data_IF_499245328001
#
_entry.id   IF_499245328001
#
_cell.length_a   1.000
_cell.length_b   1.000
_cell.length_c   1.000
_cell.angle_alpha   90.00
_cell.angle_beta   90.00
_cell.angle_gamma   90.00
#
_symmetry.space_group_name_H-M   'P 1'
#
loop_
_entity.id
_entity.type
_entity.pdbx_description
1 polymer ?
#
# COMPACT_ATOMS: atom_id res chain seq x y z
N UNK A 1 -7.28 -2.78 21.91
CA UNK A 1 -7.69 -2.44 20.99
C UNK A 1 -7.34 -1.32 20.66
N UNK A 2 -6.55 -0.68 19.23
CA UNK A 2 -5.83 0.15 18.41
C UNK A 2 -6.74 1.23 18.27
N UNK A 3 -6.50 2.63 18.78
CA UNK A 3 -7.57 3.76 18.58
C UNK A 3 -6.69 4.57 17.46
N UNK A 4 -7.30 4.17 16.12
CA UNK A 4 -6.79 4.66 14.95
C UNK A 4 -7.37 6.35 14.28
N UNK A 5 -6.87 7.56 14.10
CA UNK A 5 -6.88 8.19 13.28
C UNK A 5 -6.53 8.11 12.01
N UNK A 6 -7.26 9.36 11.09
CA UNK A 6 -7.23 8.89 9.45
C UNK A 6 -6.85 10.33 9.37
N UNK A 7 -5.52 10.93 8.50
CA UNK A 7 -5.71 12.07 8.00
C UNK A 7 -5.65 11.72 6.28
N UNK A 8 -6.61 12.78 6.01
CA UNK A 8 -7.11 12.48 4.24
C UNK A 8 -7.65 11.07 4.24
N UNK A 9 -9.54 12.01 3.58
CA UNK A 9 -10.30 10.13 3.39
C UNK A 9 -10.45 10.26 1.64
N UNK A 10 -9.31 10.12 1.46
CA UNK A 10 -9.02 9.92 -0.20
C UNK A 10 -9.02 8.74 -0.26
N UNK A 11 -8.56 7.86 -1.60
CA UNK A 11 -8.87 6.74 -1.73
C UNK A 11 -8.64 5.36 -0.45
N UNK A 12 -6.98 5.86 -0.35
CA UNK A 12 -6.58 5.32 0.58
C UNK A 12 -6.90 5.33 2.19
N UNK A 13 -7.17 6.58 2.48
CA UNK A 13 -7.55 6.65 3.57
C UNK A 13 -9.03 6.05 3.77
N UNK A 14 -9.76 6.15 3.06
CA UNK A 14 -11.56 5.22 3.09
C UNK A 14 -11.24 3.62 2.81
N UNK A 15 -9.92 3.30 2.17
CA UNK A 15 -9.61 1.69 2.12
C UNK A 15 -9.15 1.14 3.49
N UNK A 16 -8.35 1.87 3.98
CA UNK A 16 -8.23 1.62 5.24
C UNK A 16 -9.32 2.57 6.31
N UNK A 17 -10.22 2.79 6.36
CA UNK A 17 -11.38 2.80 7.00
C UNK A 17 -12.17 1.37 6.95
N UNK A 18 -12.30 1.10 5.87
CA UNK A 18 -13.46 -0.33 5.33
C UNK A 18 -12.64 -1.28 5.72
N UNK A 19 -11.21 -1.26 5.66
CA UNK A 19 -10.53 -2.35 6.12
C UNK A 19 -10.70 -2.76 7.39
N UNK A 20 -10.28 -1.46 8.11
CA UNK A 20 -10.34 -1.62 9.67
C UNK A 20 -12.11 -2.21 10.16
N UNK A 21 -13.20 -1.69 9.50
CA UNK A 21 -14.41 -2.28 9.82
C UNK A 21 -14.23 -3.97 9.75
N UNK A 22 -13.94 -4.23 8.49
CA UNK A 22 -14.29 -5.56 7.88
C UNK A 22 -12.83 -6.65 8.52
N UNK A 23 -12.23 -6.53 8.56
CA UNK A 23 -10.80 -7.44 8.78
C UNK A 23 -10.57 -6.74 10.27
N UNK A 24 -10.48 -5.95 10.62
CA UNK A 24 -9.70 -5.56 12.00
C UNK A 24 -10.52 -4.93 12.91
N UNK A 25 -12.03 -5.10 13.27
CA UNK A 25 -12.76 -4.69 13.77
C UNK A 25 -13.11 -5.13 15.47
N UNK A 26 -11.92 -6.09 15.76
CA UNK A 26 -11.73 -6.53 17.08
C UNK A 26 -10.37 -5.83 17.85
N UNK A 27 -9.76 -5.36 16.90
CA UNK A 27 -8.08 -4.76 17.22
C UNK A 27 -8.07 -3.52 16.57
N UNK A 28 -8.77 -2.66 16.12
CA UNK A 28 -8.39 -1.26 15.50
C UNK A 28 -10.05 -1.10 15.76
N UNK A 29 -9.84 0.48 16.19
CA UNK A 29 -11.37 1.29 16.05
C UNK A 29 -11.24 2.73 15.43
N UNK A 30 -11.32 3.55 14.83
CA UNK A 30 -11.45 4.68 13.86
C UNK A 30 -12.40 5.69 15.01
N UNK A 31 -11.39 6.08 15.71
CA UNK A 31 -11.72 7.28 16.18
C UNK A 31 -12.17 8.54 15.85
N UNK A 32 -11.15 9.10 14.53
CA UNK A 32 -11.47 10.74 13.84
C UNK A 32 -10.92 10.37 12.81
N UNK A 33 -11.71 11.24 11.45
CA UNK A 33 -11.19 11.54 10.63
C UNK A 33 -11.03 12.78 9.84
N UNK A 34 -9.67 13.38 9.51
CA UNK A 34 -9.98 14.67 9.03
C UNK A 34 -9.85 14.39 6.97
N UNK A 35 -10.69 15.36 6.95
CA UNK A 35 -10.60 15.74 5.39
C UNK A 35 -11.20 16.96 5.65
N UNK A 36 -11.02 18.18 4.37
CA UNK A 36 -11.29 19.18 3.95
C UNK A 36 -12.90 19.36 3.44
N UNK A 37 -13.31 17.88 3.49
CA UNK A 37 -14.63 17.96 2.52
C UNK A 37 -16.12 18.13 3.52
N UNK A 38 -17.19 18.06 3.25
CA UNK A 38 -18.29 18.22 3.94
C UNK A 38 -18.16 16.96 4.61
N UNK A 39 -18.98 16.56 5.92
CA UNK A 39 -19.50 15.20 6.10
C UNK A 39 -20.54 14.12 5.88
N UNK A 40 -21.18 15.00 4.76
CA UNK A 40 -22.44 14.32 4.22
C UNK A 40 -22.02 14.01 2.75
N UNK A 41 -20.89 14.91 2.32
CA UNK A 41 -20.02 13.93 0.98
C UNK A 41 -19.08 12.83 1.92
N UNK A 42 -18.49 13.19 2.71
CA UNK A 42 -17.09 11.94 3.16
C UNK A 42 -17.90 10.57 3.61
N UNK A 43 -19.64 10.91 3.80
CA UNK A 43 -20.51 9.43 4.19
C UNK A 43 -20.86 8.86 2.87
N UNK A 44 -21.04 9.70 2.22
CA UNK A 44 -21.51 9.22 0.60
C UNK A 44 -20.41 8.76 0.04
N UNK A 45 -19.22 8.73 -0.38
CA UNK A 45 -17.79 8.67 -0.72
C UNK A 45 -17.66 7.31 0.11
N UNK A 46 -17.79 7.46 0.93
CA UNK A 46 -17.59 6.10 2.11
C UNK A 46 -18.54 4.55 1.44
N UNK A 47 -19.88 5.31 0.99
CA UNK A 47 -21.14 4.50 1.10
C UNK A 47 -20.87 3.68 -0.21
N UNK A 48 -20.60 4.80 -1.31
CA UNK A 48 -20.53 4.32 -2.92
C UNK A 48 -18.70 4.25 -3.53
N UNK A 49 -18.97 3.33 -3.75
CA UNK A 49 -17.63 3.13 -4.29
C UNK A 49 -17.55 2.18 -5.69
N UNK A 50 -17.18 2.68 -6.76
CA UNK A 50 -16.65 1.93 -8.26
C UNK A 50 -16.63 1.00 -8.24
N UNK A 51 -15.19 0.74 -7.24
CA UNK A 51 -14.18 -0.42 -7.68
C UNK A 51 -14.58 -1.59 -6.49
N UNK A 52 -14.43 -1.21 -5.34
CA UNK A 52 -14.98 -2.32 -4.22
C UNK A 52 -16.33 -2.13 -3.93
N UNK A 53 -17.55 -1.85 -4.39
CA UNK A 53 -19.10 -1.63 -4.34
C UNK A 53 -19.15 -1.44 -2.95
N UNK A 54 -20.74 -1.06 -2.75
CA UNK A 54 -21.48 -0.76 -1.48
C UNK A 54 -20.34 -1.14 -0.13
N UNK A 55 -20.87 0.19 0.95
CA UNK A 55 -20.23 -0.70 1.73
C UNK A 55 -21.34 -1.31 2.56
N UNK A 56 -20.86 -2.08 2.95
CA UNK A 56 -21.37 -3.32 3.91
C UNK A 56 -22.07 -2.94 5.44
N UNK A 57 -22.80 -1.94 5.78
CA UNK A 57 -23.24 -1.21 7.23
C UNK A 57 -23.84 -0.40 6.95
N UNK A 58 -24.39 0.35 8.16
CA UNK A 58 -25.23 1.05 8.41
C UNK A 58 -24.32 2.48 8.31
N UNK A 59 -24.65 4.00 7.88
CA UNK A 59 -23.80 4.67 7.64
C UNK A 59 -24.94 6.22 8.00
N UNK A 60 -24.43 6.87 8.76
CA UNK A 60 -25.31 8.15 9.32
C UNK A 60 -24.43 9.33 9.27
N UNK A 61 -24.53 10.43 9.43
CA UNK A 61 -24.06 11.78 9.96
C UNK A 61 -24.75 12.51 10.83
N UNK A 62 -24.34 13.95 11.90
CA UNK A 62 -24.68 13.65 13.25
C UNK A 62 -24.32 15.16 13.35
N UNK A 63 -24.00 16.28 12.19
CA UNK A 63 -23.14 17.23 13.06
C UNK A 63 -21.46 17.13 12.14
N UNK A 64 -21.15 17.08 13.29
CA UNK A 64 -19.04 16.77 12.83
C UNK A 64 -18.98 15.26 13.39
N UNK A 65 -19.89 14.68 12.91
CA UNK A 65 -19.94 13.22 13.81
C UNK A 65 -20.49 12.30 12.65
N UNK A 66 -19.76 11.26 11.77
CA UNK A 66 -20.00 10.15 11.24
C UNK A 66 -20.49 8.92 12.07
N UNK A 67 -21.35 8.21 12.08
CA UNK A 67 -21.68 7.11 12.70
C UNK A 67 -21.64 5.85 11.68
N UNK A 68 -21.17 4.83 12.14
CA UNK A 68 -20.55 3.83 11.39
C UNK A 68 -21.13 2.47 12.32
N UNK A 69 -22.18 1.79 12.02
CA UNK A 69 -22.25 0.93 12.79
C UNK A 69 -22.76 0.91 14.11
N UNK A 70 -23.25 2.75 14.18
CA UNK A 70 -23.65 2.36 15.66
C UNK A 70 -22.51 3.27 16.54
N UNK A 71 -21.23 3.16 15.59
CA UNK A 71 -19.76 3.99 16.37
C UNK A 71 -19.35 5.64 15.86
N UNK A 72 -19.38 5.72 16.83
CA UNK A 72 -18.98 7.48 16.63
C UNK A 72 -18.01 7.97 15.99
N UNK A 73 -17.61 8.68 15.69
CA UNK A 73 -16.22 8.98 14.71
C UNK A 73 -16.22 10.49 14.34
N UNK A 74 -15.05 10.84 14.99
CA UNK A 74 -15.41 12.38 15.24
C UNK A 74 -14.49 13.07 13.38
N UNK A 75 -15.38 13.63 12.75
CA UNK A 75 -14.67 14.73 11.45
C UNK A 75 -14.14 15.89 12.15
N UNK A 76 -13.27 16.40 11.66
CA UNK A 76 -12.57 17.69 11.70
C UNK A 76 -12.49 17.81 9.95
N UNK A 77 -12.20 19.21 9.23
CA UNK A 77 -11.79 20.11 8.57
C UNK A 77 -10.24 20.65 8.01
N UNK A 78 -9.34 20.15 9.55
CA UNK A 78 -8.33 21.04 9.21
C UNK A 78 -6.86 20.77 8.16
N UNK A 79 -6.53 21.98 8.05
CA UNK A 79 -5.36 21.70 6.67
C UNK A 79 -4.45 21.49 7.98
N UNK A 80 -4.20 22.16 8.50
CA UNK A 80 -2.84 21.73 9.33
C UNK A 80 -2.90 21.27 10.56
N UNK A 81 -2.22 19.37 10.37
CA UNK A 81 -1.98 18.66 11.30
C UNK A 81 -2.20 19.21 12.77
N UNK A 82 -1.20 20.15 12.91
CA UNK A 82 -1.15 20.26 14.88
C UNK A 82 -1.93 20.65 15.14
N UNK A 83 -3.25 20.77 14.34
CA UNK A 83 -4.49 21.39 14.72
C UNK A 83 -6.00 20.21 15.32
N UNK A 84 -5.37 19.32 15.16
CA UNK A 84 -6.37 18.15 14.56
C UNK A 84 -6.84 17.72 16.50
N UNK A 85 -6.22 17.73 17.21
CA UNK A 85 -6.04 17.25 18.52
C UNK A 85 -6.30 15.95 19.05
N UNK A 86 -5.62 15.00 18.56
CA UNK A 86 -5.61 13.47 18.35
C UNK A 86 -6.03 13.08 19.95
N UNK A 87 -5.05 13.74 20.43
CA UNK A 87 -5.67 13.79 22.07
C UNK A 87 -6.98 13.39 22.53
N UNK A 88 -7.83 14.22 22.01
CA UNK A 88 -8.83 14.29 22.20
C UNK A 88 -9.73 12.93 21.96
N UNK A 89 -9.74 12.54 21.20
CA UNK A 89 -10.15 11.43 20.44
C UNK A 89 -9.30 9.85 21.13
N UNK A 90 -8.24 9.99 21.72
CA UNK A 90 -7.40 9.00 22.10
C UNK A 90 -7.05 8.35 21.07
N UNK A 91 -6.56 9.21 19.76
CA UNK A 91 -5.85 8.37 18.92
C UNK A 91 -4.66 7.94 19.21
N UNK A 92 -4.23 6.40 19.05
CA UNK A 92 -2.69 5.83 19.09
C UNK A 92 -2.09 5.77 17.89
N UNK A 93 -2.46 5.92 16.88
CA UNK A 93 -1.94 5.94 15.48
C UNK A 93 -2.48 6.54 14.69
N UNK A 94 -2.26 7.46 13.71
CA UNK A 94 -2.59 8.50 12.88
C UNK A 94 -1.86 7.86 11.70
N UNK A 95 -2.62 6.84 10.58
CA UNK A 95 -2.55 7.24 8.65
C UNK A 95 -3.05 8.36 8.19
N UNK A 96 -1.71 8.70 8.13
CA UNK A 96 -1.38 10.04 7.07
C UNK A 96 -1.48 9.52 5.84
N UNK A 97 -2.95 9.64 5.11
CA UNK A 97 -2.85 9.27 3.69
C UNK A 97 -3.03 10.27 2.69
N UNK A 98 -3.24 11.65 2.71
CA UNK A 98 -3.18 13.11 2.14
C UNK A 98 -2.22 12.95 1.28
N UNK A 99 -1.02 12.65 0.92
CA UNK A 99 0.33 12.45 0.20
C UNK A 99 1.28 13.72 0.67
N UNK A 100 0.79 14.61 1.53
CA UNK A 100 1.08 16.07 1.54
C UNK A 100 2.28 16.24 2.30
N UNK A 101 2.22 15.68 3.87
CA UNK A 101 3.19 15.09 5.22
C UNK A 101 3.79 13.72 5.05
N UNK A 102 4.56 13.84 3.73
CA UNK A 102 5.74 12.91 4.14
C UNK A 102 7.28 13.08 3.91
N UNK A 103 7.66 13.49 5.43
CA UNK A 103 8.88 13.98 6.15
C UNK A 103 8.58 13.95 7.46
N UNK A 104 9.48 13.63 8.35
CA UNK A 104 9.57 13.45 9.84
C UNK A 104 8.72 14.55 10.14
N UNK A 105 10.00 15.64 9.63
CA UNK A 105 9.49 17.00 10.37
C UNK A 105 8.04 17.71 10.01
N UNK A 106 6.89 16.93 9.00
CA UNK A 106 5.82 17.63 8.50
C UNK A 106 4.91 16.40 9.44
N UNK A 107 5.36 15.19 9.51
CA UNK A 107 3.72 14.10 10.12
C UNK A 107 4.32 14.32 11.90
N UNK A 108 5.21 14.57 12.16
CA UNK A 108 5.27 15.00 13.38
C UNK A 108 4.49 16.33 13.90
N UNK A 109 3.94 17.10 13.15
CA UNK A 109 2.47 17.73 13.69
C UNK A 109 1.44 17.22 13.97
N UNK A 110 1.00 15.14 14.03
CA UNK A 110 0.17 14.46 13.83
C UNK A 110 0.63 13.98 15.46
N UNK A 111 1.84 14.29 15.71
CA UNK A 111 2.67 13.98 17.43
C UNK A 111 2.38 15.01 17.91
N UNK A 112 2.75 16.41 17.77
CA UNK A 112 2.47 17.57 18.50
C UNK A 112 0.72 17.83 18.59
N UNK A 113 0.06 17.17 17.86
CA UNK A 113 -1.86 17.53 18.31
C UNK A 113 -2.19 16.00 19.22
N UNK A 114 -0.84 15.32 19.78
CA UNK A 114 -1.30 14.48 20.59
C UNK A 114 -1.53 12.74 19.92
N UNK A 115 -1.41 12.88 18.87
CA UNK A 115 -1.27 11.08 18.33
C UNK A 115 0.22 10.48 19.07
N UNK A 116 0.05 9.04 19.19
CA UNK A 116 1.25 8.59 19.64
C UNK A 116 2.50 7.79 18.71
N UNK A 117 1.51 7.73 18.01
CA UNK A 117 2.26 7.00 16.34
C UNK A 117 1.81 7.59 15.36
N UNK A 118 2.12 7.52 13.93
CA UNK A 118 2.40 8.02 12.44
C UNK A 118 2.40 6.80 11.84
N UNK A 119 1.35 6.50 10.77
CA UNK A 119 2.00 5.89 9.78
C UNK A 119 1.33 6.50 8.50
N UNK A 120 2.99 7.05 7.36
CA UNK A 120 2.90 7.84 6.16
C UNK A 120 2.46 6.32 5.21
N UNK A 121 1.34 6.58 4.16
CA UNK A 121 0.62 5.87 3.63
C UNK A 121 1.26 5.92 2.36
N UNK A 122 2.57 6.37 2.32
CA UNK A 122 3.39 6.88 0.94
C UNK A 122 4.68 6.39 1.34
N UNK A 123 5.70 6.09 0.36
CA UNK A 123 7.28 6.55 1.12
C UNK A 123 7.29 7.67 1.19
N UNK A 124 8.12 7.84 2.70
CA UNK A 124 8.83 8.61 3.11
C UNK A 124 9.97 9.74 1.86
N UNK A 125 9.88 10.89 2.25
CA UNK A 125 10.69 12.01 1.09
C UNK A 125 11.97 12.32 1.68
N UNK A 126 11.98 11.56 3.06
CA UNK A 126 13.40 12.02 3.75
C UNK A 126 13.86 10.14 4.39
N UNK A 127 14.56 10.53 5.64
CA UNK A 127 15.25 9.59 5.97
C UNK A 127 14.32 8.74 6.98
N UNK A 128 13.02 8.75 7.30
CA UNK A 128 12.19 8.44 7.69
C UNK A 128 12.26 6.73 7.70
N UNK A 129 12.02 6.02 8.64
CA UNK A 129 12.34 4.50 8.14
C UNK A 129 10.58 3.63 7.63
N UNK A 130 11.42 3.03 6.56
CA UNK A 130 10.18 2.41 5.44
C UNK A 130 10.06 1.03 6.19
N UNK A 131 8.83 0.32 6.60
CA UNK A 131 8.44 -0.66 6.84
C UNK A 131 7.17 -1.77 5.87
N UNK A 132 7.89 -2.98 5.55
CA UNK A 132 6.63 -3.65 4.47
C UNK A 132 6.39 -4.81 5.73
N UNK A 133 5.51 -5.25 5.99
CA UNK A 133 4.64 -6.14 7.03
C UNK A 133 4.97 -7.46 6.33
N UNK A 134 5.69 -8.31 7.44
CA UNK A 134 6.21 -9.42 6.67
C UNK A 134 7.43 -9.94 6.17
N UNK A 135 7.90 -8.69 6.01
CA UNK A 135 10.08 -8.73 5.34
C UNK A 135 10.39 -7.74 6.47
N UNK A 136 10.56 -6.70 7.05
CA UNK A 136 11.33 -6.01 7.74
C UNK A 136 10.26 -5.45 8.86
N UNK A 137 9.02 -5.77 9.38
CA UNK A 137 8.06 -5.28 10.69
C UNK A 137 9.00 -5.42 11.95
N UNK A 138 9.75 -6.93 11.66
CA UNK A 138 10.13 -7.33 12.83
C UNK A 138 11.52 -6.58 13.57
N UNK A 139 12.17 -5.65 12.46
CA UNK A 139 12.75 -4.73 12.59
C UNK A 139 12.61 -3.31 13.47
N UNK A 140 11.08 -3.17 13.44
CA UNK A 140 10.59 -1.73 14.29
C UNK A 140 10.96 -1.82 15.65
N UNK A 141 11.78 -0.22 16.21
CA UNK A 141 12.39 0.03 17.39
C UNK A 141 11.87 1.20 17.94
N UNK A 142 10.74 1.28 18.08
CA UNK A 142 9.74 2.09 18.79
C UNK A 142 9.82 3.43 17.97
N UNK A 143 10.07 3.88 16.70
CA UNK A 143 9.81 4.84 16.25
C UNK A 143 8.32 5.41 16.04
N UNK A 144 8.53 6.55 16.35
CA UNK A 144 6.95 7.22 16.60
C UNK A 144 6.65 7.60 15.51
N UNK A 145 7.64 7.57 14.11
CA UNK A 145 7.05 8.22 12.76
C UNK A 145 7.59 7.10 11.71
N UNK A 146 6.79 6.13 10.93
CA UNK A 146 7.42 5.27 9.67
C UNK A 146 6.44 5.65 8.45
N UNK A 147 7.00 5.34 7.56
CA UNK A 147 6.66 4.78 6.17
C UNK A 147 5.78 3.12 6.08
N UNK A 148 5.27 3.08 5.30
CA UNK A 148 4.36 2.14 5.09
C UNK A 148 5.32 1.58 3.44
N UNK A 149 6.39 2.60 2.79
CA UNK A 149 6.24 2.43 1.54
C UNK A 149 5.41 2.23 0.45
N UNK A 150 5.22 2.36 -0.83
CA UNK A 150 3.93 2.32 -1.69
C UNK A 150 3.32 0.52 -1.81
N UNK A 151 2.15 0.74 -2.24
CA UNK A 151 1.67 -0.82 -3.11
C UNK A 151 2.75 -1.21 -3.70
N UNK A 152 3.15 -0.80 -4.90
CA UNK A 152 4.54 -1.75 -5.46
C UNK A 152 5.64 -2.03 -4.49
N UNK A 153 6.28 -1.63 -4.03
CA UNK A 153 7.12 -1.56 -2.77
C UNK A 153 6.79 -2.98 -2.11
N UNK A 154 5.25 -2.98 -1.55
CA UNK A 154 4.86 -4.03 -0.97
C UNK A 154 4.53 -5.16 -1.58
N UNK A 155 4.19 -5.26 -2.58
CA UNK A 155 4.20 -6.35 -3.79
C UNK A 155 5.27 -6.87 -4.00
N UNK A 156 6.24 -6.02 -4.06
CA UNK A 156 7.92 -6.38 -4.38
C UNK A 156 8.76 -7.02 -3.74
N UNK A 157 8.74 -6.44 -2.85
CA UNK A 157 9.61 -6.78 -1.53
C UNK A 157 9.50 -8.14 -1.18
N UNK A 158 8.12 -8.91 -0.70
CA UNK A 158 7.82 -10.37 -0.64
C UNK A 158 8.72 -11.47 -1.61
N UNK A 159 8.27 -11.07 -2.78
CA UNK A 159 8.91 -12.04 -3.81
C UNK A 159 10.62 -11.98 -4.28
N UNK A 160 10.99 -10.47 -4.06
CA UNK A 160 12.84 -10.20 -3.87
C UNK A 160 13.12 -11.15 -2.47
N UNK A 161 12.71 -10.87 -1.17
CA UNK A 161 12.58 -12.16 0.05
C UNK A 161 13.40 -12.99 -0.35
N UNK A 162 11.94 -13.68 -0.95
CA UNK A 162 12.46 -15.28 -1.20
C UNK A 162 13.53 -15.33 -2.33
N UNK A 163 13.57 -14.54 -3.60
CA UNK A 163 14.39 -14.97 -4.14
C UNK A 163 15.54 -14.75 -3.64
N UNK A 164 16.09 -13.73 -2.79
CA UNK A 164 17.49 -13.44 -2.38
C UNK A 164 17.59 -14.64 -1.62
N UNK A 165 17.08 -14.53 -0.75
CA UNK A 165 17.47 -16.05 0.30
C UNK A 165 17.65 -17.13 0.24
N UNK A 166 16.97 -17.68 -1.05
CA UNK A 166 17.28 -18.79 -1.45
C UNK A 166 18.34 -18.93 -2.98
N UNK A 167 18.35 -17.99 -3.44
CA UNK A 167 18.93 -18.07 -4.71
C UNK A 167 20.06 -17.33 -4.46
N UNK A 168 19.56 -15.53 -4.15
CA UNK A 168 20.50 -14.84 -4.22
C UNK A 168 20.52 -13.77 -5.30
N UNK A 169 20.10 -12.46 -5.40
CA UNK A 169 20.00 -11.84 -6.34
C UNK A 169 21.24 -10.94 -6.77
N UNK A 170 21.80 -11.40 -8.22
CA UNK A 170 22.44 -10.21 -8.68
C UNK A 170 22.16 -9.05 -8.76
N UNK A 171 20.87 -8.74 -9.87
CA UNK A 171 20.29 -7.72 -9.96
C UNK A 171 18.88 -7.48 -11.13
N UNK A 172 18.71 -6.63 -10.69
CA UNK A 172 17.09 -6.94 -11.23
C UNK A 172 16.61 -5.55 -12.23
N UNK A 173 15.62 -5.90 -12.93
CA UNK A 173 14.88 -4.40 -13.71
C UNK A 173 13.24 -5.11 -13.53
N UNK A 174 12.54 -4.15 -13.01
CA UNK A 174 11.08 -3.96 -12.58
C UNK A 174 10.37 -3.46 -13.25
N UNK A 175 8.80 -3.80 -13.79
CA UNK A 175 8.31 -3.51 -14.49
C UNK A 175 7.00 -3.58 -13.59
N UNK A 176 6.11 -2.15 -13.24
CA UNK A 176 4.78 -2.22 -12.37
C UNK A 176 3.73 -1.80 -13.87
N UNK A 177 2.62 -2.78 -14.11
CA UNK A 177 1.61 -2.89 -14.90
C UNK A 177 0.44 -2.30 -14.06
N UNK A 178 0.51 -1.48 -14.22
CA UNK A 178 -0.41 -0.52 -12.86
C UNK A 178 -1.77 0.37 -13.23
N UNK A 179 -2.54 0.14 -12.45
CA UNK A 179 -4.04 0.93 -12.68
C UNK A 179 -3.93 2.09 -12.35
N UNK A 180 -5.06 2.77 -13.24
CA UNK A 180 -5.21 4.27 -12.65
C UNK A 180 -5.20 4.50 -11.45
N UNK A 181 -4.24 5.49 -10.96
CA UNK A 181 -4.68 6.12 -9.78
C UNK A 181 -5.51 7.30 -9.73
N UNK A 182 -5.52 8.28 -8.53
CA UNK A 182 -6.19 9.81 -8.57
C UNK A 182 -5.18 10.78 -9.33
N UNK A 183 -4.15 10.64 -9.85
CA UNK A 183 -2.85 11.58 -10.47
C UNK A 183 -2.96 11.29 -11.82
N UNK A 184 -3.30 10.23 -12.30
CA UNK A 184 -3.80 9.86 -13.90
C UNK A 184 -4.68 11.30 -14.12
N UNK A 185 -5.02 11.71 -15.42
CA UNK A 185 -6.19 12.57 -15.77
C UNK A 185 -7.00 12.10 -16.90
N UNK A 186 -8.08 12.03 -16.33
CA UNK A 186 -9.36 11.18 -17.14
C UNK A 186 -9.11 11.77 -18.78
N UNK A 187 -9.26 13.12 -19.15
CA UNK A 187 -8.53 13.88 -20.70
C UNK A 187 -7.24 14.68 -20.51
N UNK A 188 -6.92 14.61 -22.04
CA UNK A 188 -5.62 15.40 -21.48
C UNK A 188 -5.56 16.73 -20.94
N UNK A 189 -4.68 17.40 -20.19
CA UNK A 189 -4.33 18.68 -19.72
C UNK A 189 -2.84 18.56 -19.13
N UNK A 190 -2.75 19.66 -18.42
CA UNK A 190 -1.30 20.29 -18.19
C UNK A 190 -0.86 19.25 -17.04
N UNK A 191 0.56 19.27 -17.35
CA UNK A 191 1.65 18.39 -16.28
C UNK A 191 2.67 19.03 -16.18
N UNK A 192 3.16 19.79 -15.00
CA UNK A 192 4.45 20.51 -14.88
C UNK A 192 5.88 19.79 -14.63
N UNK A 193 5.87 18.32 -14.18
CA UNK A 193 6.59 17.68 -13.74
C UNK A 193 7.10 16.35 -15.08
N UNK A 194 5.65 15.96 -15.44
CA UNK A 194 5.61 14.37 -15.93
C UNK A 194 4.50 14.96 -17.31
N UNK A 195 5.50 15.46 -18.39
CA UNK A 195 4.40 15.60 -19.49
C UNK A 195 3.65 13.71 -20.18
N UNK A 196 4.20 12.95 -19.82
CA UNK A 196 2.84 12.46 -19.96
C UNK A 196 2.25 11.56 -18.57
N UNK A 197 2.15 12.14 -17.85
CA UNK A 197 1.48 12.16 -17.02
C UNK A 197 -0.18 12.89 -16.75
N UNK A 198 0.22 14.07 -18.25
CA UNK A 198 -0.68 14.98 -18.82
C UNK A 198 -1.54 14.39 -19.39
N UNK A 199 -1.65 13.30 -20.45
CA UNK A 199 -1.88 12.42 -20.81
C UNK A 199 -3.53 12.15 -20.38
N UNK A 200 -4.65 11.58 -20.92
CA UNK A 200 -5.85 11.02 -20.62
C UNK A 200 -5.50 9.02 -20.51
N UNK A 201 -5.63 8.72 -19.09
CA UNK A 201 -5.46 7.16 -18.95
C UNK A 201 -6.37 6.59 -19.73
N UNK A 202 -7.12 6.99 -20.21
CA UNK A 202 -8.70 5.81 -21.07
C UNK A 202 -8.60 4.93 -21.96
N UNK A 203 -7.46 5.47 -22.82
CA UNK A 203 -7.04 4.84 -24.17
C UNK A 203 -5.57 5.03 -24.31
N UNK A 204 -4.81 4.87 -23.36
CA UNK A 204 -3.09 5.46 -23.52
C UNK A 204 -2.45 4.36 -22.06
N UNK A 205 -1.32 3.92 -22.55
CA UNK A 205 -0.43 2.95 -21.74
C UNK A 205 0.56 3.83 -21.44
N UNK A 206 0.49 4.87 -20.27
CA UNK A 206 1.10 5.81 -20.02
C UNK A 206 2.92 5.33 -18.79
N UNK A 207 3.89 5.53 -19.74
CA UNK A 207 5.21 5.03 -18.99
C UNK A 207 5.52 5.95 -18.09
N UNK A 208 5.76 5.95 -16.87
CA UNK A 208 6.01 6.25 -15.55
C UNK A 208 7.20 6.40 -15.19
N UNK A 209 7.93 7.16 -14.05
CA UNK A 209 9.04 7.07 -13.23
C UNK A 209 7.94 6.47 -12.33
N UNK A 210 9.29 5.29 -11.09
CA UNK A 210 8.83 4.70 -10.13
C UNK A 210 10.04 4.45 -9.18
N UNK A 211 9.97 5.04 -8.14
CA UNK A 211 10.97 4.73 -6.83
C UNK A 211 11.14 4.13 -6.05
N UNK A 212 9.60 2.46 -6.60
CA UNK A 212 8.91 1.80 -5.28
C UNK A 212 10.21 0.33 -5.67
N UNK A 213 10.96 0.04 -7.07
CA UNK A 213 11.95 -0.85 -6.83
C UNK A 213 13.28 -0.14 -6.47
N UNK A 214 13.80 0.78 -6.21
CA UNK A 214 14.82 1.81 -4.91
C UNK A 214 14.22 1.60 -3.65
N UNK A 215 13.05 1.48 -3.47
CA UNK A 215 12.57 1.85 -2.06
C UNK A 215 12.92 0.37 -1.14
N UNK A 216 12.73 -1.24 -2.54
CA UNK A 216 13.29 -1.88 -1.76
C UNK A 216 14.64 -2.48 -1.23
N UNK A 217 15.58 -1.55 -1.70
CA UNK A 217 16.68 -1.87 -0.70
C UNK A 217 17.11 -0.72 0.69
N UNK A 218 15.95 -0.07 0.62
CA UNK A 218 15.43 0.62 1.78
C UNK A 218 15.46 -0.46 2.77
N UNK A 219 13.89 -1.37 2.62
CA UNK A 219 13.48 -2.30 3.51
C UNK A 219 14.07 -3.62 3.58
N UNK A 220 15.15 -3.83 2.41
CA UNK A 220 15.86 -5.13 2.49
C UNK A 220 17.40 -4.44 2.16
N UNK A 221 18.47 -4.09 3.28
CA UNK A 221 19.25 -3.30 2.33
C UNK A 221 20.31 -4.18 1.87
N UNK A 222 20.50 -5.53 1.76
CA UNK A 222 21.19 -6.07 1.03
C UNK A 222 21.08 -6.04 -0.81
N UNK A 223 20.05 -5.42 -0.94
CA UNK A 223 19.21 -5.35 -2.32
C UNK A 223 19.15 -4.10 -2.69
N UNK A 224 19.98 -3.44 -1.76
CA UNK A 224 20.26 -2.00 -2.41
C UNK A 224 21.22 -1.68 -3.67
N UNK A 225 20.65 -0.87 -4.43
CA UNK A 225 21.74 -0.45 -5.59
C UNK A 225 21.07 -1.62 -6.46
N UNK A 226 20.74 -2.69 -6.22
CA UNK A 226 20.96 -3.78 -7.15
C UNK A 226 19.13 -3.94 -8.06
N UNK A 227 18.17 -3.31 -7.31
CA UNK A 227 16.89 -3.22 -8.07
C UNK A 227 16.62 -1.75 -8.56
N UNK A 228 16.06 -1.58 -10.02
CA UNK A 228 15.91 -0.51 -10.65
C UNK A 228 13.92 -0.63 -11.39
N UNK A 229 13.65 0.45 -11.82
CA UNK A 229 12.35 0.14 -12.73
C UNK A 229 11.45 0.88 -13.01
N UNK A 230 9.93 0.97 -13.77
CA UNK A 230 9.47 1.84 -14.22
C UNK A 230 8.00 1.09 -14.10
N UNK A 231 6.69 2.23 -14.04
CA UNK A 231 5.54 1.76 -14.17
C UNK A 231 5.22 2.04 -15.75
N UNK A 232 4.09 1.51 -16.07
CA UNK A 232 3.19 1.16 -16.91
C UNK A 232 1.92 1.84 -16.50
N UNK A 233 1.54 2.78 -16.53
CA UNK A 233 0.07 2.99 -15.83
C UNK A 233 -0.90 2.56 -17.19
N UNK A 234 -2.23 1.95 -17.11
CA UNK A 234 -2.85 1.15 -17.78
C UNK A 234 -4.58 1.87 -17.23
N UNK A 235 -5.46 1.54 -18.61
CA UNK A 235 -6.70 1.91 -18.32
C UNK A 235 -7.79 1.22 -17.38
N UNK A 236 -6.83 0.44 -16.41
CA UNK A 236 -7.48 -0.77 -15.29
C UNK A 236 -8.21 0.49 -13.92
N UNK A 237 -9.19 0.10 -13.44
CA UNK A 237 -9.47 0.83 -12.10
C UNK A 237 -8.76 0.11 -11.14
N UNK A 238 -8.30 -0.79 -10.62
CA UNK A 238 -7.73 -1.33 -9.81
C UNK A 238 -6.74 -2.68 -10.26
N UNK A 239 -5.97 -3.25 -9.58
CA UNK A 239 -5.01 -4.45 -9.61
C UNK A 239 -4.33 -3.95 -10.17
N UNK A 240 -2.94 -3.89 -9.92
CA UNK A 240 -2.02 -4.01 -10.50
C UNK A 240 -0.84 -5.38 -10.74
N UNK A 241 0.07 -5.29 -11.34
CA UNK A 241 1.16 -6.19 -11.84
C UNK A 241 2.62 -5.84 -11.74
N UNK A 242 3.24 -6.47 -11.21
CA UNK A 242 4.42 -6.50 -11.09
C UNK A 242 5.18 -7.52 -11.57
N UNK A 243 6.02 -7.27 -12.56
CA UNK A 243 6.92 -8.01 -13.75
C UNK A 243 8.63 -8.29 -13.28
N UNK A 244 9.26 -8.48 -12.76
CA UNK A 244 10.58 -8.83 -12.06
C UNK A 244 11.27 -9.67 -12.91
N UNK A 245 12.19 -9.16 -13.92
CA UNK A 245 13.42 -10.04 -14.44
C UNK A 245 14.47 -9.52 -13.54
N UNK A 246 15.03 -10.87 -13.13
CA UNK A 246 16.52 -10.94 -11.99
C UNK A 246 17.16 -11.75 -12.73
N UNK A 247 18.10 -11.78 -12.54
CA UNK A 247 19.63 -12.75 -12.46
C UNK A 247 20.11 -12.91 -10.98
N UNK A 248 20.48 -14.30 -11.12
CA UNK A 248 20.41 -14.89 -9.99
C UNK A 248 21.82 -15.08 -9.60
N UNK A 249 22.61 -15.59 -8.47
CA UNK A 249 23.83 -16.27 -8.09
C UNK A 249 24.09 -17.83 -7.86
N UNK A 250 23.03 -17.87 -8.21
CA UNK A 250 22.54 -19.71 -7.78
C UNK A 250 21.57 -20.22 -9.47
N UNK A 251 22.31 -21.43 -9.77
CA UNK A 251 21.67 -21.52 -10.66
C UNK A 251 20.44 -22.30 -9.98
N UNK A 252 19.06 -22.86 -10.89
CA UNK A 252 17.62 -23.33 -10.46
C UNK A 252 17.39 -23.52 -11.13
N UNK A 253 16.17 -24.69 -11.51
CA UNK A 253 15.22 -24.17 -12.33
C UNK A 253 13.77 -23.48 -11.53
N UNK A 254 13.02 -23.16 -12.86
CA UNK A 254 11.33 -22.17 -12.54
C UNK A 254 10.74 -23.08 -11.30
N UNK A 255 10.74 -24.38 -11.62
CA UNK A 255 9.59 -25.15 -10.72
C UNK A 255 10.60 -24.78 -8.99
N UNK A 256 12.06 -24.81 -8.40
CA UNK A 256 12.50 -24.66 -7.62
C UNK A 256 11.66 -23.65 -6.84
N UNK A 257 12.09 -22.47 -7.77
CA UNK A 257 11.55 -21.25 -7.44
C UNK A 257 9.92 -20.99 -7.24
N UNK A 258 9.26 -21.65 -7.98
CA UNK A 258 7.81 -21.37 -7.34
C UNK A 258 7.44 -22.78 -6.48
N UNK A 259 8.35 -23.99 -6.43
CA UNK A 259 8.04 -24.21 -4.78
C UNK A 259 8.75 -23.33 -3.65
N UNK A 260 9.61 -22.61 -3.59
CA UNK A 260 10.64 -21.84 -2.61
C UNK A 260 9.14 -20.51 -2.48
N UNK A 261 8.61 -20.29 -3.62
CA UNK A 261 7.30 -19.40 -3.48
C UNK A 261 6.01 -19.48 -2.99
N UNK A 262 5.84 -20.91 -2.67
CA UNK A 262 4.55 -21.68 -1.96
C UNK A 262 4.94 -22.27 -1.02
N UNK A 263 6.27 -22.34 -0.92
CA UNK A 263 6.75 -22.41 0.63
C UNK A 263 6.52 -21.32 1.90
N UNK A 264 6.65 -20.42 1.14
CA UNK A 264 6.80 -19.24 1.68
C UNK A 264 5.71 -18.62 1.87
N UNK A 265 4.75 -18.09 1.04
CA UNK A 265 3.34 -18.41 0.82
C UNK A 265 2.52 -18.35 1.92
N UNK A 266 2.63 -20.18 2.54
CA UNK A 266 1.59 -21.09 3.58
C UNK A 266 2.85 -20.78 4.92
N UNK A 267 3.81 -20.48 4.72
CA UNK A 267 4.94 -19.87 6.12
C UNK A 267 5.00 -19.07 6.69
N UNK A 268 6.36 -18.57 6.52
CA UNK A 268 6.76 -17.05 7.02
C UNK A 268 6.47 -16.07 6.17
N UNK A 269 5.71 -15.75 5.08
CA UNK A 269 5.29 -14.15 4.61
C UNK A 269 3.46 -14.68 4.63
N UNK A 270 2.73 -15.62 5.21
CA UNK A 270 1.55 -16.12 5.10
C UNK A 270 0.44 -14.93 5.18
N UNK A 271 -0.26 -14.81 4.54
CA UNK A 271 -1.04 -13.97 4.81
C UNK A 271 -0.58 -12.28 4.06
N UNK A 272 0.75 -12.43 3.63
CA UNK A 272 1.43 -11.18 3.01
C UNK A 272 1.42 -11.64 1.09
N UNK A 273 2.27 -12.89 1.26
CA UNK A 273 2.54 -13.46 -0.09
C UNK A 273 1.48 -14.85 -0.31
N UNK A 274 0.71 -14.58 -1.28
CA UNK A 274 -0.41 -15.49 -2.25
C UNK A 274 0.68 -16.10 -3.03
N UNK A 275 -0.28 -16.93 -4.07
CA UNK A 275 0.13 -17.96 -4.69
C UNK A 275 -1.00 -18.63 -5.69
N UNK A 276 -0.81 -18.33 -6.63
CA UNK A 276 -1.44 -19.20 -7.45
C UNK A 276 -0.80 -19.95 -8.94
N UNK A 277 -1.71 -20.73 -9.24
CA UNK A 277 -1.33 -21.79 -10.66
C UNK A 277 -2.25 -21.76 -11.44
N UNK A 278 -3.31 -20.98 -11.50
CA UNK A 278 -4.46 -20.75 -11.85
C UNK A 278 -4.29 -19.62 -13.31
N UNK A 279 -5.30 -20.28 -14.55
CA UNK A 279 -5.11 -19.03 -15.52
C UNK A 279 -5.93 -17.37 -14.91
N UNK A 280 -5.72 -16.76 -14.62
CA UNK A 280 -6.15 -15.89 -14.04
C UNK A 280 -5.99 -14.11 -14.68
N UNK A 281 -6.64 -13.49 -14.14
CA UNK A 281 -6.18 -11.88 -14.48
C UNK A 281 -6.40 -10.75 -13.50
N UNK A 282 -6.47 -9.48 -13.62
CA UNK A 282 -6.20 -8.43 -12.39
C UNK A 282 -7.86 -8.64 -12.20
N UNK A 283 -8.73 -8.65 -12.54
CA UNK A 283 -10.10 -8.52 -11.65
C UNK A 283 -10.46 -9.75 -10.97
N UNK A 284 -9.52 -10.53 -10.64
CA UNK A 284 -9.77 -11.82 -9.88
C UNK A 284 -9.09 -11.52 -8.62
N UNK A 285 -8.77 -10.63 -8.78
CA UNK A 285 -7.72 -10.10 -7.05
C UNK A 285 -8.19 -8.93 -6.76
N UNK A 286 -9.24 -8.27 -7.22
CA UNK A 286 -9.96 -6.95 -6.64
C UNK A 286 -10.68 -7.83 -4.71
N UNK A 287 -10.22 -6.87 -3.88
CA UNK A 287 -10.27 -7.04 -2.66
C UNK A 287 -9.55 -8.34 -1.55
N UNK A 288 -8.44 -8.90 -2.39
CA UNK A 288 -7.55 -9.68 -2.12
C UNK A 288 -6.70 -8.83 -0.70
N UNK A 289 -6.35 -9.22 0.08
CA UNK A 289 -5.75 -8.23 1.19
C UNK A 289 -4.77 -8.87 1.07
N UNK A 290 -3.80 -9.98 0.61
CA UNK A 290 -2.72 -10.15 0.09
C UNK A 290 -1.85 -8.51 -0.38
N UNK A 291 -0.47 -8.70 -0.21
CA UNK A 291 0.01 -7.30 -0.75
C UNK A 291 1.02 -8.13 -2.29
N UNK A 292 1.50 -9.29 -2.10
CA UNK A 292 1.73 -9.69 -3.57
C UNK A 292 1.43 -11.09 -3.83
N UNK A 293 0.83 -11.46 -5.29
CA UNK A 293 0.00 -13.10 -4.99
C UNK A 293 0.98 -13.07 -6.48
N UNK A 294 1.80 -14.12 -6.13
CA UNK A 294 2.81 -15.15 -6.83
C UNK A 294 2.43 -15.56 -8.18
N UNK A 295 2.67 -15.88 -9.36
CA UNK A 295 1.56 -16.15 -10.43
C UNK A 295 2.61 -16.82 -11.33
N UNK A 296 2.56 -18.51 -10.80
CA UNK A 296 3.30 -19.48 -11.61
C UNK A 296 3.31 -19.34 -12.93
N UNK A 297 1.91 -19.50 -13.60
CA UNK A 297 2.19 -19.65 -14.66
C UNK A 297 2.86 -18.35 -15.47
N UNK A 298 2.68 -16.62 -14.92
CA UNK A 298 3.08 -15.87 -15.70
C UNK A 298 5.02 -15.54 -15.76
N UNK A 299 5.10 -16.24 -14.88
CA UNK A 299 6.78 -16.45 -15.18
C UNK A 299 7.37 -16.87 -15.90
N UNK A 300 8.61 -16.78 -16.70
CA UNK A 300 9.59 -16.99 -17.57
C UNK A 300 10.97 -17.19 -17.18
N UNK A 301 11.52 -18.55 -17.46
CA UNK A 301 12.95 -18.98 -16.97
C UNK A 301 14.13 -18.78 -18.32
N UNK A 302 14.50 -18.26 -18.68
CA UNK A 302 15.71 -18.36 -20.07
C UNK A 302 16.71 -19.21 -19.80
N UNK A 303 17.36 -19.33 -18.78
CA UNK A 303 18.44 -20.39 -18.59
C UNK A 303 18.51 -19.74 -16.85
N UNK A 304 19.27 -21.32 -16.35
CA UNK A 304 19.30 -21.22 -14.71
C UNK A 304 19.82 -20.22 -13.75
N UNK A 305 19.92 -19.06 -14.54
CA UNK A 305 20.46 -17.71 -13.43
C UNK A 305 19.42 -16.75 -13.82
N UNK A 306 18.82 -16.50 -14.98
CA UNK A 306 18.13 -15.51 -15.33
C UNK A 306 16.25 -15.77 -15.78
N UNK A 307 15.65 -15.20 -14.87
CA UNK A 307 14.20 -15.45 -14.74
C UNK A 307 13.60 -14.20 -14.52
N UNK A 308 12.40 -14.33 -15.15
CA UNK A 308 10.95 -13.09 -15.09
C UNK A 308 10.19 -13.81 -14.12
N UNK A 309 9.93 -13.26 -13.27
CA UNK A 309 8.65 -13.10 -12.47
C UNK A 309 7.63 -12.52 -12.20
N UNK A 310 6.20 -12.90 -11.58
CA UNK A 310 5.25 -12.40 -12.07
C UNK A 310 4.49 -12.13 -10.53
N UNK A 311 3.87 -11.49 -10.26
CA UNK A 311 2.67 -10.81 -9.04
C UNK A 311 2.04 -9.69 -9.54
N UNK A 312 0.32 -10.36 -8.85
CA UNK A 312 -0.12 -9.57 -8.62
C UNK A 312 -0.57 -8.62 -7.44
N UNK A 313 -1.50 -7.76 -7.27
CA UNK A 313 -1.44 -7.03 -5.77
C UNK A 313 -2.51 -5.77 -6.62
N UNK A 314 -3.86 -6.12 -5.34
CA UNK A 314 -4.71 -5.19 -5.27
C UNK A 314 -3.72 -3.73 -4.49
N UNK A 315 -3.73 -2.59 -5.69
CA UNK A 315 -3.02 -1.89 -4.91
C UNK A 315 -3.58 -0.88 -4.22
N UNK A 316 -4.64 -0.83 -4.04
CA UNK A 316 -5.65 -0.53 -3.10
C UNK A 316 -6.48 -1.23 -1.53
N UNK A 317 -6.77 -2.31 -1.80
CA UNK A 317 -7.01 -2.82 -0.56
C UNK A 317 -5.89 -3.85 -0.13
N UNK A 318 -5.53 -4.76 -0.81
CA UNK A 318 -4.26 -4.95 -0.09
C UNK A 318 -2.89 -4.55 0.69
N UNK A 319 -2.73 -3.12 0.21
CA UNK A 319 -2.00 -2.30 0.68
C UNK A 319 -2.56 -1.70 1.79
N UNK A 320 -4.16 -1.52 1.84
CA UNK A 320 -4.74 -0.46 3.25
C UNK A 320 -4.96 -1.81 4.25
N UNK A 321 -4.98 -3.40 3.91
CA UNK A 321 -4.48 -4.22 4.95
C UNK A 321 -3.52 -4.20 5.61
N UNK A 322 -2.72 -4.15 5.42
CA UNK A 322 -0.74 -3.86 5.41
C UNK A 322 -0.62 -2.44 6.52
N UNK A 323 -1.40 -0.88 6.24
CA UNK A 323 -1.25 -0.30 6.75
C UNK A 323 -1.64 -0.71 8.18
N UNK A 324 -2.83 -1.25 8.23
CA UNK A 324 -3.36 -1.38 9.56
C UNK A 324 -2.75 -2.95 10.39
N UNK A 325 -2.22 -3.56 9.82
CA UNK A 325 -1.01 -5.04 10.01
C UNK A 325 0.42 -4.27 10.93
N UNK A 326 0.84 -2.63 9.96
CA UNK A 326 1.54 -2.34 10.85
C UNK A 326 1.25 -1.29 11.94
N UNK A 327 0.13 -0.63 11.69
CA UNK A 327 -0.68 -0.25 12.83
C UNK A 327 -0.32 -0.99 14.11
N UNK A 328 -0.58 -2.43 14.25
CA UNK A 328 -0.57 -3.26 15.07
C UNK A 328 0.73 -3.31 15.53
N UNK A 329 1.68 -3.71 14.66
CA UNK A 329 3.23 -3.71 15.27
C UNK A 329 3.72 -2.86 15.92
N UNK A 330 3.16 -1.53 15.21
CA UNK A 330 3.74 0.21 16.10
C UNK A 330 3.17 0.27 17.78
N UNK A 331 1.97 0.16 17.59
CA UNK A 331 0.93 0.45 18.93
C UNK A 331 1.71 -0.48 20.23
N UNK A 332 2.54 -1.37 19.91
CA UNK A 332 2.97 -2.41 20.72
C UNK A 332 3.30 -1.95 21.41
#
# INVERSE_FOLDING_TARGET
MVKLGINGFGRIGRMVFRAAVENFANDIEVVGINDLLDPEYLAYMLKYDSVHGAFKGEISVEGNTLIVNGKKIRLTAEMDPANLKWNEVGADVVVESTGLFLTDEKARKHIEAGAKKVIMSAPSKDATPMFVYGVNDKTYAGQDIISNASCTTNCLAPISKVLDEKFGIVRGLMTTVHAATATQKTVDGPSKKDWRGGRGILENIIPSSTGAAKAVGKVLPQLNGKLTGMSLRVPTSDVSFVDLTVELKKECTYEEICAAMKEASEGELKGVLGYTNEAVVSTDFRNNSHTSIFDEKAGIQLDGTFVKVCSWYDNEWGYSNKVLEMARVISK
#
